data_IF_406497065666
#
_entry.id   IF_406497065666
#
_cell.length_a   1.000
_cell.length_b   1.000
_cell.length_c   1.000
_cell.angle_alpha   90.00
_cell.angle_beta   90.00
_cell.angle_gamma   90.00
#
_symmetry.space_group_name_H-M   'P 1'
#
loop_
_entity.id
_entity.type
_entity.pdbx_description
1 polymer ?
#
# COMPACT_ATOMS: atom_id res chain seq x y z
N UNK A 1 19.20 -7.78 -4.92
CA UNK A 1 20.48 -7.97 -6.03
C UNK A 1 21.73 -9.55 -5.14
N UNK A 2 20.87 -9.23 -4.19
CA UNK A 2 21.28 -10.68 -3.08
C UNK A 2 20.24 -11.45 -2.84
N UNK A 3 19.79 -11.79 -3.96
CA UNK A 3 18.85 -13.08 -4.40
C UNK A 3 19.77 -14.56 -4.28
N UNK A 4 19.00 -15.44 -3.56
CA UNK A 4 19.26 -16.77 -3.55
C UNK A 4 19.34 -17.04 -5.12
N UNK A 5 18.91 -16.50 -6.29
CA UNK A 5 19.37 -17.12 -7.37
C UNK A 5 20.63 -16.45 -8.01
N UNK A 6 21.13 -15.34 -7.47
CA UNK A 6 22.11 -14.67 -7.82
C UNK A 6 23.13 -15.47 -7.28
N UNK A 7 23.28 -16.37 -6.19
CA UNK A 7 24.17 -16.91 -5.02
C UNK A 7 24.45 -17.57 -6.30
N UNK A 8 23.63 -18.39 -6.85
CA UNK A 8 23.75 -19.65 -7.66
C UNK A 8 24.64 -19.46 -8.66
N UNK A 9 24.42 -18.14 -9.39
CA UNK A 9 25.11 -17.74 -10.85
C UNK A 9 26.14 -17.40 -10.42
N UNK A 10 27.06 -16.89 -9.16
CA UNK A 10 27.95 -16.67 -8.38
C UNK A 10 28.94 -17.90 -8.17
N UNK A 11 28.02 -18.91 -8.08
CA UNK A 11 29.06 -20.14 -7.65
C UNK A 11 29.15 -20.96 -8.85
N UNK A 12 27.88 -20.59 -9.95
CA UNK A 12 28.84 -20.75 -11.53
C UNK A 12 29.64 -20.10 -11.69
N UNK A 13 29.95 -18.64 -11.87
CA UNK A 13 30.84 -18.53 -12.35
C UNK A 13 32.23 -18.96 -11.74
N UNK A 14 32.44 -18.59 -10.12
CA UNK A 14 33.83 -19.24 -9.27
C UNK A 14 33.75 -20.52 -10.18
N UNK A 15 33.06 -21.51 -10.36
CA UNK A 15 32.66 -23.34 -11.15
C UNK A 15 33.65 -22.89 -12.69
N UNK A 16 33.06 -22.07 -13.08
CA UNK A 16 33.87 -21.78 -14.60
C UNK A 16 35.84 -21.53 -14.09
N UNK A 17 35.86 -20.90 -13.22
CA UNK A 17 37.43 -20.20 -12.77
C UNK A 17 38.23 -21.20 -12.29
N UNK A 18 37.84 -21.76 -11.49
CA UNK A 18 38.37 -23.00 -10.37
C UNK A 18 38.37 -24.66 -11.31
N UNK A 19 37.03 -25.06 -12.03
CA UNK A 19 37.04 -26.26 -12.58
C UNK A 19 37.54 -26.28 -13.35
N UNK A 20 37.73 -25.41 -14.42
CA UNK A 20 37.88 -25.31 -15.49
C UNK A 20 39.29 -25.81 -15.96
N UNK A 21 40.31 -25.86 -14.87
CA UNK A 21 41.63 -25.61 -14.64
C UNK A 21 41.98 -27.33 -15.04
N UNK A 22 41.32 -28.12 -16.04
CA UNK A 22 41.70 -29.10 -16.44
C UNK A 22 41.62 -29.46 -17.88
N UNK A 23 43.14 -29.83 -18.17
CA UNK A 23 43.58 -30.18 -19.59
C UNK A 23 44.49 -29.18 -20.16
N UNK A 24 45.07 -29.05 -21.66
CA UNK A 24 46.16 -28.46 -22.46
C UNK A 24 45.50 -27.07 -22.72
N UNK A 25 44.04 -26.78 -21.96
CA UNK A 25 43.63 -25.36 -22.64
C UNK A 25 43.41 -24.89 -20.82
N UNK A 26 43.80 -23.21 -20.78
CA UNK A 26 43.52 -22.83 -19.66
C UNK A 26 41.99 -22.55 -19.02
N UNK A 27 42.13 -21.73 -18.12
CA UNK A 27 40.91 -21.24 -17.36
C UNK A 27 39.62 -20.66 -18.28
N UNK A 28 38.28 -21.25 -18.63
CA UNK A 28 37.51 -20.37 -19.32
C UNK A 28 36.88 -18.86 -19.08
N UNK A 29 38.05 -17.90 -18.98
CA UNK A 29 37.87 -16.93 -18.41
C UNK A 29 37.16 -15.86 -19.34
N UNK A 30 36.80 -16.43 -20.70
CA UNK A 30 35.41 -15.36 -21.37
C UNK A 30 34.32 -16.42 -21.01
N UNK A 31 33.93 -17.15 -20.45
CA UNK A 31 32.51 -17.80 -20.11
C UNK A 31 32.53 -17.01 -17.83
N UNK A 32 33.35 -16.91 -17.09
CA UNK A 32 33.33 -16.10 -16.57
C UNK A 32 33.28 -14.76 -16.58
N UNK A 33 33.87 -13.68 -17.68
CA UNK A 33 33.51 -12.37 -17.67
C UNK A 33 32.03 -12.50 -18.56
N UNK A 34 31.67 -13.33 -19.39
CA UNK A 34 30.20 -13.52 -19.42
C UNK A 34 29.18 -13.64 -18.92
N UNK A 35 29.72 -14.44 -17.84
CA UNK A 35 28.57 -14.44 -16.54
C UNK A 35 28.35 -13.19 -15.80
N UNK A 36 29.72 -12.74 -15.41
CA UNK A 36 29.94 -11.30 -14.81
C UNK A 36 28.97 -9.72 -15.76
N UNK A 37 29.41 -9.97 -16.67
CA UNK A 37 28.68 -8.77 -17.69
C UNK A 37 27.02 -8.93 -17.98
N UNK A 38 26.59 -10.32 -17.87
CA UNK A 38 25.05 -10.63 -17.98
C UNK A 38 24.40 -9.98 -16.56
N UNK A 39 25.40 -10.44 -15.13
CA UNK A 39 25.04 -10.29 -14.21
C UNK A 39 24.49 -8.81 -13.98
N UNK A 40 25.99 -8.02 -14.22
CA UNK A 40 25.89 -6.56 -14.44
C UNK A 40 24.96 -5.87 -15.67
N UNK A 41 24.72 -6.43 -16.44
CA UNK A 41 23.58 -6.37 -17.27
C UNK A 41 22.50 -6.06 -16.98
N UNK A 42 22.20 -7.32 -16.36
CA UNK A 42 20.68 -7.73 -15.48
C UNK A 42 20.37 -6.79 -14.25
N UNK A 43 21.01 -6.54 -13.78
CA UNK A 43 21.36 -5.75 -12.56
C UNK A 43 21.10 -4.20 -12.75
N UNK A 44 21.60 -3.85 -13.98
CA UNK A 44 21.79 -2.61 -14.57
C UNK A 44 19.73 -2.06 -14.91
N UNK A 45 19.61 -3.01 -16.01
CA UNK A 45 18.29 -3.22 -16.38
C UNK A 45 17.20 -2.92 -14.97
N UNK A 46 17.39 -4.28 -14.39
CA UNK A 46 16.37 -4.44 -12.47
C UNK A 46 16.62 -3.09 -11.91
N UNK A 47 17.66 -2.70 -11.59
CA UNK A 47 17.51 -1.17 -10.75
C UNK A 47 16.90 0.29 -11.26
N UNK A 48 17.42 0.23 -12.79
CA UNK A 48 16.82 1.06 -13.78
C UNK A 48 14.91 1.00 -13.80
N UNK A 49 15.04 0.08 -14.09
CA UNK A 49 13.08 -0.39 -13.97
C UNK A 49 12.60 -0.20 -12.27
N UNK A 50 13.22 -1.22 -11.69
CA UNK A 50 12.72 -1.14 -9.97
C UNK A 50 13.01 0.59 -9.58
N UNK A 51 13.67 1.63 -10.26
CA UNK A 51 13.55 2.88 -9.96
C UNK A 51 12.91 3.62 -10.30
N UNK A 52 12.21 3.36 -11.31
CA UNK A 52 11.11 3.97 -12.82
C UNK A 52 9.88 3.54 -11.83
N UNK A 53 10.00 2.32 -11.51
CA UNK A 53 7.95 1.84 -11.09
C UNK A 53 8.57 2.26 -9.90
N UNK A 54 9.20 2.59 -9.09
CA UNK A 54 9.00 3.30 -7.47
C UNK A 54 8.68 4.73 -7.42
N UNK A 55 9.26 5.16 -8.61
CA UNK A 55 9.03 7.16 -8.71
C UNK A 55 7.82 6.94 -8.71
N UNK A 56 7.20 6.20 -9.82
CA UNK A 56 5.78 6.00 -9.88
C UNK A 56 5.01 5.96 -8.77
N UNK A 57 5.04 4.67 -8.35
CA UNK A 57 4.45 4.63 -7.07
C UNK A 57 4.67 5.48 -5.77
N UNK A 58 5.79 6.38 -5.84
CA UNK A 58 5.73 7.48 -4.66
C UNK A 58 4.99 8.82 -5.09
N UNK A 59 4.83 8.98 -6.47
CA UNK A 59 3.37 9.86 -6.44
C UNK A 59 2.14 9.56 -6.40
N UNK A 60 2.08 8.24 -6.38
CA UNK A 60 0.80 7.74 -6.44
C UNK A 60 0.18 7.75 -4.52
N UNK A 61 1.37 7.88 -3.66
CA UNK A 61 1.06 7.31 -2.29
C UNK A 61 1.42 8.77 -1.95
N UNK A 62 1.77 9.60 -2.62
CA UNK A 62 1.68 11.18 -2.21
C UNK A 62 0.43 11.42 -2.23
N UNK A 63 -1.00 10.80 -3.21
CA UNK A 63 -2.25 11.00 -3.36
C UNK A 63 -3.13 10.58 -2.34
N UNK A 64 -2.30 9.29 -1.23
CA UNK A 64 -3.35 8.30 -0.56
C UNK A 64 -2.48 8.82 0.93
N UNK A 65 -1.97 10.18 1.16
CA UNK A 65 -1.72 10.86 2.51
C UNK A 65 -2.93 11.07 2.89
N UNK A 66 -2.47 10.66 4.41
CA UNK A 66 -3.62 11.42 5.83
C UNK A 66 -3.64 12.81 5.34
N UNK A 67 -5.06 13.07 4.75
CA UNK A 67 -5.49 15.02 4.88
C UNK A 67 -6.04 14.80 6.28
N UNK A 68 -5.45 16.16 6.69
CA UNK A 68 -6.45 16.78 8.20
C UNK A 68 -6.23 18.12 7.79
N UNK A 69 -7.30 18.98 8.14
CA UNK A 69 -7.43 20.76 8.62
C UNK A 69 -6.81 20.85 9.44
N UNK A 70 -6.30 22.44 8.89
CA UNK A 70 -5.21 22.97 10.20
C UNK A 70 -5.72 24.14 9.97
N UNK A 71 -5.86 25.20 11.14
CA UNK A 71 -6.38 26.47 11.16
C UNK A 71 -4.59 27.12 11.09
N UNK A 72 -3.66 27.54 10.28
CA UNK A 72 -3.25 28.59 9.84
C UNK A 72 -3.50 30.05 9.13
N UNK A 73 -2.41 31.23 9.81
CA UNK A 73 -3.11 32.41 9.09
C UNK A 73 -4.64 32.63 9.40
N UNK A 74 -5.30 32.37 10.62
CA UNK A 74 -6.54 32.34 10.70
C UNK A 74 -7.74 31.66 9.51
N UNK A 75 -7.21 30.92 8.74
CA UNK A 75 -8.29 30.06 7.97
C UNK A 75 -7.77 28.81 7.93
N UNK A 76 -8.94 28.04 7.73
CA UNK A 76 -8.62 26.90 7.55
C UNK A 76 -8.29 26.03 6.39
N UNK A 77 -7.34 25.20 6.18
CA UNK A 77 -6.52 24.91 5.25
C UNK A 77 -6.60 23.29 4.90
N UNK A 78 -6.83 22.49 3.86
CA UNK A 78 -6.51 21.20 3.92
C UNK A 78 -5.55 20.45 3.53
N UNK A 79 -3.97 20.25 4.69
CA UNK A 79 -2.98 19.69 4.17
C UNK A 79 -2.82 18.54 4.60
N UNK A 80 -1.89 17.85 4.14
CA UNK A 80 -1.12 16.41 4.52
C UNK A 80 -0.42 16.45 6.12
N UNK A 81 -0.86 15.39 6.55
CA UNK A 81 -0.71 15.12 7.83
C UNK A 81 1.07 14.95 8.56
N UNK A 82 1.25 14.92 7.29
CA UNK A 82 3.32 15.26 7.43
C UNK A 82 3.76 16.27 7.60
N UNK A 83 2.53 17.04 6.81
CA UNK A 83 3.15 18.79 7.51
C UNK A 83 2.87 19.36 8.90
N UNK A 84 2.10 18.57 9.05
CA UNK A 84 1.88 18.92 10.77
C UNK A 84 2.87 19.34 11.74
N UNK A 85 2.88 20.45 12.53
CA UNK A 85 4.08 20.54 13.22
C UNK A 85 3.12 20.47 14.89
N UNK A 86 4.14 20.27 15.82
CA UNK A 86 3.48 20.34 17.61
C UNK A 86 3.19 21.99 17.31
N UNK A 87 2.06 22.26 18.04
CA UNK A 87 1.75 23.69 18.17
C UNK A 87 0.14 23.37 17.18
N UNK A 88 0.09 23.24 15.84
CA UNK A 88 -0.84 23.51 15.14
C UNK A 88 -2.03 23.11 15.49
N UNK A 89 -3.28 24.16 15.67
CA UNK A 89 -4.86 23.50 15.43
C UNK A 89 -4.97 22.75 14.22
N UNK A 90 -5.87 21.95 15.04
CA UNK A 90 -6.47 20.80 13.75
C UNK A 90 -7.83 20.68 14.30
N UNK A 91 -8.75 20.56 13.49
CA UNK A 91 -9.99 20.05 13.36
C UNK A 91 -10.51 18.57 13.18
N UNK A 92 -10.96 17.88 14.20
CA UNK A 92 -11.70 16.38 13.89
C UNK A 92 -13.19 16.09 14.10
N UNK A 93 -13.09 15.62 12.84
CA UNK A 93 -14.85 15.25 12.33
C UNK A 93 -15.20 13.99 12.72
N UNK A 94 -16.07 13.69 12.52
CA UNK A 94 -16.81 12.26 12.71
C UNK A 94 -16.44 11.71 11.67
N UNK A 95 -16.16 10.10 11.62
CA UNK A 95 -14.91 9.54 10.97
C UNK A 95 -13.30 9.94 10.32
N UNK A 96 -13.24 11.33 10.75
CA UNK A 96 -11.56 11.53 10.92
C UNK A 96 -10.81 10.31 11.71
N UNK A 97 -9.47 10.13 11.20
CA UNK A 97 -8.44 9.08 11.69
C UNK A 97 -7.46 10.87 12.41
N UNK A 98 -7.26 10.52 13.58
CA UNK A 98 -6.31 11.28 14.14
C UNK A 98 -4.97 11.01 13.71
N UNK A 99 -4.53 12.40 13.11
CA UNK A 99 -3.32 12.27 12.26
C UNK A 99 -2.32 12.82 13.11
N UNK A 100 -2.03 13.36 14.61
CA UNK A 100 -0.93 13.34 15.54
C UNK A 100 -1.86 13.45 16.92
N UNK A 101 -1.03 13.29 17.51
CA UNK A 101 -1.04 12.98 18.95
C UNK A 101 -1.33 14.72 19.52
N UNK A 102 -2.79 14.82 20.07
CA UNK A 102 -3.11 16.00 20.10
C UNK A 102 -4.14 16.13 21.27
N UNK A 103 -4.35 17.92 22.01
CA UNK A 103 -5.55 17.80 23.09
C UNK A 103 -6.50 18.29 22.64
N UNK A 104 -7.27 18.16 23.02
CA UNK A 104 -8.71 18.18 22.71
C UNK A 104 -9.01 19.79 23.46
N UNK A 105 -9.32 21.04 22.49
CA UNK A 105 -9.83 22.06 23.01
C UNK A 105 -11.05 22.22 23.58
N UNK A 106 -11.72 23.57 23.24
CA UNK A 106 -12.91 23.80 24.26
C UNK A 106 -14.22 22.68 22.97
N UNK A 107 -15.16 22.06 23.27
CA UNK A 107 -16.01 21.49 22.34
C UNK A 107 -17.02 20.31 23.26
N UNK A 108 -18.06 19.93 22.36
CA UNK A 108 -18.42 19.19 22.91
C UNK A 108 -17.76 17.57 23.07
N UNK A 109 -18.44 16.64 24.17
CA UNK A 109 -17.65 15.25 24.10
C UNK A 109 -17.11 14.57 22.69
N UNK A 110 -16.19 14.46 22.48
CA UNK A 110 -15.94 13.34 21.56
C UNK A 110 -16.25 12.03 21.36
N UNK A 111 -16.48 10.86 20.70
CA UNK A 111 -16.44 9.44 20.86
C UNK A 111 -15.58 9.15 20.16
N UNK A 112 -13.92 8.62 20.74
CA UNK A 112 -12.79 7.85 19.86
C UNK A 112 -12.93 6.75 19.83
N UNK A 113 -12.61 5.70 18.95
CA UNK A 113 -12.05 4.44 18.59
C UNK A 113 -10.72 4.43 18.98
N UNK A 114 -10.14 3.65 19.85
CA UNK A 114 -8.78 3.54 20.32
C UNK A 114 -8.59 1.69 20.02
N UNK A 115 -9.52 1.24 19.35
CA UNK A 115 -9.05 -0.54 19.12
C UNK A 115 -7.57 -0.77 18.74
N UNK A 116 -7.41 0.29 17.50
CA UNK A 116 -6.03 -0.02 16.83
C UNK A 116 -4.39 0.08 17.95
N UNK A 117 -4.86 0.96 19.23
CA UNK A 117 -4.26 1.21 20.29
C UNK A 117 -3.76 0.33 20.82
N UNK A 118 -5.21 0.29 21.92
CA UNK A 118 -5.34 -0.60 23.22
C UNK A 118 -6.11 -2.06 23.05
N UNK A 119 -6.45 -2.50 21.70
CA UNK A 119 -7.47 -3.68 21.53
C UNK A 119 -8.52 -3.57 22.14
N UNK A 120 -9.13 -2.51 22.22
CA UNK A 120 -10.71 -2.49 23.00
C UNK A 120 -11.65 -2.12 21.69
N UNK A 121 -12.79 -3.24 21.69
CA UNK A 121 -13.90 -2.42 20.58
C UNK A 121 -14.77 -0.91 21.12
N UNK A 122 -14.84 -0.65 22.54
CA UNK A 122 -15.73 0.40 22.68
C UNK A 122 -14.74 1.88 22.36
N UNK A 123 -16.01 2.73 21.86
CA UNK A 123 -15.76 4.08 22.17
C UNK A 123 -15.38 5.10 23.47
N UNK A 124 -14.34 5.29 23.48
CA UNK A 124 -14.24 6.10 24.47
C UNK A 124 -14.49 7.33 24.54
N UNK A 125 -15.29 7.96 25.40
CA UNK A 125 -15.70 9.46 25.31
C UNK A 125 -14.48 10.25 25.62
N UNK A 126 -14.32 11.32 25.30
CA UNK A 126 -13.09 12.56 25.49
C UNK A 126 -13.94 13.74 25.46
N UNK A 127 -13.35 14.57 26.09
CA UNK A 127 -13.97 15.95 27.22
C UNK A 127 -12.87 16.65 26.76
N UNK A 128 -13.09 17.72 26.31
CA UNK A 128 -11.91 19.22 26.75
C UNK A 128 -10.78 18.85 27.80
N UNK A 129 -9.75 19.12 27.03
CA UNK A 129 -8.69 18.98 27.85
C UNK A 129 -7.88 17.38 27.98
N UNK A 130 -8.53 16.76 27.47
CA UNK A 130 -8.20 15.42 26.85
C UNK A 130 -7.49 15.08 26.10
N UNK A 131 -6.82 13.85 26.02
CA UNK A 131 -5.60 13.88 25.02
C UNK A 131 -6.41 12.80 24.43
N UNK A 132 -6.03 12.75 22.92
CA UNK A 132 -6.23 11.96 21.58
C UNK A 132 -5.33 11.41 21.15
N UNK A 133 -5.00 9.96 20.60
CA UNK A 133 -3.51 9.62 20.39
C UNK A 133 -3.74 9.13 18.49
N UNK A 134 -2.83 9.52 17.98
CA UNK A 134 -2.67 9.30 16.34
C UNK A 134 -3.13 7.76 16.41
N UNK A 135 -3.84 7.44 15.06
CA UNK A 135 -4.10 6.54 14.41
C UNK A 135 -5.75 6.23 15.29
N UNK A 136 -6.09 6.73 16.17
CA UNK A 136 -7.89 6.57 16.19
C UNK A 136 -8.63 7.18 15.61
N UNK A 137 -9.77 6.76 15.47
CA UNK A 137 -10.93 7.17 14.52
C UNK A 137 -12.11 7.68 15.58
N UNK A 138 -12.58 9.27 14.91
CA UNK A 138 -13.88 9.57 15.59
C UNK A 138 -14.81 9.03 15.23
N UNK A 139 -15.81 8.93 16.31
CA UNK A 139 -17.07 7.98 15.94
C UNK A 139 -17.96 8.62 16.04
N UNK A 140 -17.71 10.15 16.46
CA UNK A 140 -19.27 10.87 17.20
C UNK A 140 -18.48 11.92 17.04
N UNK A 141 -19.25 13.61 17.12
CA UNK A 141 -18.26 14.07 17.28
C UNK A 141 -17.94 15.35 16.43
N UNK A 142 -17.84 16.43 16.72
CA UNK A 142 -17.04 17.36 15.95
C UNK A 142 -16.35 18.40 16.85
N UNK A 143 -14.56 18.16 17.24
CA UNK A 143 -14.07 19.14 18.31
C UNK A 143 -12.84 19.58 17.39
N UNK A 144 -12.33 20.78 18.18
CA UNK A 144 -10.54 21.73 17.86
C UNK A 144 -9.70 20.64 18.79
N UNK A 145 -8.78 20.62 18.45
CA UNK A 145 -7.69 20.10 18.76
C UNK A 145 -6.26 20.80 18.71
N UNK A 146 -5.15 21.12 19.47
CA UNK A 146 -3.85 21.15 19.43
C UNK A 146 -2.81 20.05 19.51
N UNK A 147 -2.17 19.80 18.37
CA UNK A 147 -1.26 18.88 18.01
C UNK A 147 0.08 18.93 19.29
N UNK A 148 0.28 18.32 19.77
CA UNK A 148 0.77 18.01 20.83
C UNK A 148 2.55 16.89 20.67
N UNK A 149 2.74 15.89 19.71
CA UNK A 149 3.44 15.22 19.13
C UNK A 149 2.86 14.61 17.73
N UNK A 150 3.67 14.83 17.54
CA UNK A 150 4.01 13.91 15.62
C UNK A 150 4.80 12.58 15.17
N UNK A 151 4.48 12.31 14.28
CA UNK A 151 5.10 10.80 13.53
C UNK A 151 5.76 9.86 14.35
N UNK A 152 7.24 9.80 14.40
CA UNK A 152 7.38 8.80 15.76
C UNK A 152 7.51 9.24 17.23
N UNK A 153 7.36 10.39 17.38
CA UNK A 153 7.72 10.97 18.90
C UNK A 153 5.95 10.83 19.48
N UNK A 154 5.00 10.57 19.13
CA UNK A 154 3.62 10.60 19.22
C UNK A 154 3.60 9.16 19.90
N UNK A 155 2.47 8.44 20.47
CA UNK A 155 2.48 7.17 21.73
C UNK A 155 2.61 5.65 20.28
N UNK A 156 1.72 6.20 19.32
CA UNK A 156 1.77 4.87 18.43
C UNK A 156 3.32 4.63 17.63
N UNK A 157 3.32 6.06 17.52
CA UNK A 157 4.66 6.33 16.19
C UNK A 157 6.06 5.75 17.37
N UNK A 158 5.96 5.34 18.99
CA UNK A 158 6.87 4.79 19.41
C UNK A 158 6.84 3.49 19.69
N UNK A 159 5.99 2.75 19.81
CA UNK A 159 5.24 1.57 19.66
C UNK A 159 5.16 1.30 18.38
N UNK A 160 4.91 1.40 17.40
CA UNK A 160 5.68 1.09 15.85
C UNK A 160 6.87 1.19 15.92
N UNK A 161 7.53 1.74 16.17
CA UNK A 161 9.02 1.81 16.01
C UNK A 161 9.34 0.79 16.94
N UNK A 162 8.93 0.21 18.10
CA UNK A 162 9.41 -1.14 19.10
C UNK A 162 9.03 -2.84 18.48
N UNK A 163 8.09 -2.30 17.23
CA UNK A 163 7.78 -3.76 16.76
C UNK A 163 7.89 -3.72 15.27
N UNK A 164 8.78 -2.91 14.81
CA UNK A 164 9.37 -2.37 13.43
C UNK A 164 10.47 -4.05 12.51
N UNK A 165 10.59 -5.33 14.24
CA UNK A 165 11.18 -6.22 13.63
C UNK A 165 10.64 -7.69 13.18
N UNK A 166 8.76 -7.00 12.80
CA UNK A 166 8.44 -8.33 11.88
C UNK A 166 8.50 -8.34 10.70
N UNK A 167 9.04 -8.27 9.38
CA UNK A 167 8.90 -8.72 8.81
C UNK A 167 7.95 -9.79 7.88
N UNK A 168 6.85 -8.81 8.02
CA UNK A 168 5.95 -10.14 7.11
C UNK A 168 6.06 -10.30 5.86
N UNK A 169 6.54 -11.83 5.78
CA UNK A 169 6.76 -11.97 4.24
C UNK A 169 5.24 -12.13 3.72
N UNK A 170 5.51 -11.07 2.21
CA UNK A 170 4.01 -10.92 1.82
C UNK A 170 4.22 -12.04 0.79
N UNK A 171 2.50 -12.48 0.43
CA UNK A 171 2.00 -13.90 -0.68
C UNK A 171 3.31 -13.83 -2.00
N UNK A 172 3.08 -12.58 -2.42
CA UNK A 172 3.88 -12.66 -3.30
C UNK A 172 5.44 -13.14 -3.44
N UNK A 173 5.82 -12.56 -2.20
CA UNK A 173 7.67 -12.96 -1.91
C UNK A 173 7.28 -14.41 -1.60
N UNK A 174 6.69 -15.25 -0.88
CA UNK A 174 6.57 -16.65 -0.82
C UNK A 174 6.31 -17.44 -2.60
N UNK A 175 5.23 -16.75 -2.86
CA UNK A 175 5.16 -17.43 -4.35
C UNK A 175 6.47 -17.34 -5.21
N UNK A 176 7.35 -16.23 -5.12
CA UNK A 176 8.33 -16.18 -5.80
C UNK A 176 9.70 -16.95 -5.63
N UNK A 177 9.72 -17.28 -4.32
CA UNK A 177 10.49 -17.80 -3.46
C UNK A 177 10.33 -19.67 -3.78
N UNK A 178 8.53 -19.63 -4.06
CA UNK A 178 8.50 -20.96 -4.36
C UNK A 178 8.50 -21.76 -5.71
N UNK A 179 8.94 -20.56 -6.76
CA UNK A 179 9.17 -20.55 -8.04
C UNK A 179 10.44 -21.23 -8.12
N UNK A 180 11.49 -19.74 -7.47
CA UNK A 180 12.52 -19.53 -7.28
C UNK A 180 13.29 -21.24 -7.05
N UNK A 181 12.81 -21.99 -5.80
CA UNK A 181 13.14 -23.21 -5.33
C UNK A 181 13.02 -24.50 -6.28
N UNK A 182 11.61 -24.18 -6.93
CA UNK A 182 11.55 -24.94 -7.96
C UNK A 182 12.81 -25.20 -9.19
N UNK A 183 12.81 -24.26 -9.82
CA UNK A 183 13.70 -23.79 -10.76
C UNK A 183 15.49 -24.38 -10.21
N UNK A 184 15.48 -24.13 -8.48
CA UNK A 184 16.76 -24.49 -8.13
C UNK A 184 16.84 -26.09 -8.46
N UNK A 185 16.01 -26.64 -7.37
CA UNK A 185 15.75 -28.27 -7.45
C UNK A 185 15.50 -28.94 -9.00
N UNK A 186 15.06 -28.21 -9.54
CA UNK A 186 15.07 -28.94 -11.14
C UNK A 186 16.63 -28.92 -11.62
N UNK A 187 17.01 -27.82 -11.85
CA UNK A 187 18.57 -27.75 -12.14
C UNK A 187 19.67 -28.54 -11.28
N UNK A 188 19.18 -28.45 -9.86
CA UNK A 188 20.35 -29.37 -9.06
C UNK A 188 20.31 -30.86 -9.84
N UNK A 189 18.95 -31.42 -9.57
CA UNK A 189 18.81 -32.88 -10.22
C UNK A 189 18.87 -32.83 -11.38
N UNK A 190 19.00 -32.19 -12.68
CA UNK A 190 19.69 -32.22 -13.77
C UNK A 190 21.21 -32.22 -13.66
N UNK A 191 21.82 -31.31 -13.33
CA UNK A 191 23.16 -31.53 -12.82
C UNK A 191 23.62 -32.85 -12.27
N UNK A 192 22.75 -33.52 -11.63
CA UNK A 192 22.90 -34.75 -10.97
C UNK A 192 23.26 -35.66 -12.07
N UNK A 193 21.92 -35.92 -12.75
CA UNK A 193 21.79 -36.79 -13.81
C UNK A 193 22.09 -37.08 -14.89
N UNK A 194 22.74 -35.56 -14.98
CA UNK A 194 23.94 -35.05 -16.38
C UNK A 194 25.35 -35.69 -16.20
N UNK A 195 25.77 -35.29 -14.92
CA UNK A 195 27.09 -35.88 -14.30
C UNK A 195 27.20 -37.56 -14.86
N UNK A 196 25.93 -37.85 -13.96
CA UNK A 196 25.80 -39.12 -13.61
C UNK A 196 26.42 -40.39 -14.92
N UNK A 197 25.17 -39.52 -16.49
CA UNK A 197 25.67 -40.43 -17.14
C UNK A 197 26.58 -39.97 -18.18
N UNK A 198 26.82 -38.85 -17.92
CA UNK A 198 28.37 -37.97 -18.71
C UNK A 198 29.21 -39.03 -18.19
N UNK A 199 30.22 -38.95 -16.94
CA UNK A 199 30.53 -39.81 -15.99
C UNK A 199 30.97 -41.64 -16.08
N UNK A 200 29.53 -41.65 -15.28
CA UNK A 200 29.54 -43.61 -15.53
C UNK A 200 29.12 -44.08 -16.49
N UNK A 201 28.48 -43.75 -17.57
CA UNK A 201 27.71 -44.32 -18.80
C UNK A 201 28.99 -43.83 -19.73
N UNK A 202 28.71 -42.80 -20.18
CA UNK A 202 29.79 -42.28 -21.44
C UNK A 202 31.25 -42.16 -21.09
N UNK A 203 31.84 -41.74 -20.01
CA UNK A 203 33.23 -41.86 -20.12
C UNK A 203 33.54 -40.59 -20.66
N UNK A 204 32.88 -39.73 -20.77
CA UNK A 204 33.41 -38.13 -21.36
C UNK A 204 34.75 -37.46 -20.61
N UNK A 205 35.35 -36.84 -21.28
CA UNK A 205 36.36 -36.12 -20.54
C UNK A 205 36.16 -35.16 -19.77
N UNK A 206 36.42 -34.60 -18.07
CA UNK A 206 35.99 -33.92 -16.89
C UNK A 206 35.82 -32.74 -17.72
N UNK A 207 36.49 -31.95 -18.52
CA UNK A 207 36.16 -30.57 -19.42
C UNK A 207 34.72 -30.96 -20.19
N UNK A 208 34.34 -31.63 -20.53
CA UNK A 208 33.53 -31.97 -21.61
C UNK A 208 32.09 -31.59 -20.52
N UNK A 209 32.23 -32.63 -19.25
CA UNK A 209 31.14 -32.62 -18.14
C UNK A 209 31.03 -31.17 -17.82
N UNK A 210 32.09 -30.30 -17.25
CA UNK A 210 31.55 -28.96 -16.78
C UNK A 210 31.27 -28.00 -17.65
N UNK A 211 31.79 -28.13 -18.81
CA UNK A 211 30.94 -27.39 -19.68
C UNK A 211 29.30 -27.47 -19.79
N UNK A 212 28.95 -28.73 -19.71
CA UNK A 212 27.47 -29.01 -19.98
C UNK A 212 27.00 -28.27 -18.78
N UNK A 213 27.71 -28.71 -17.45
CA UNK A 213 26.53 -28.26 -16.05
C UNK A 213 26.83 -26.73 -16.69
N UNK A 214 28.04 -25.90 -16.96
CA UNK A 214 28.15 -25.00 -16.89
C UNK A 214 26.43 -23.74 -17.46
N UNK A 215 26.50 -24.67 -18.62
CA UNK A 215 25.21 -24.20 -19.55
C UNK A 215 23.76 -24.60 -18.90
N UNK A 216 23.56 -25.65 -18.23
CA UNK A 216 22.53 -25.83 -17.61
C UNK A 216 22.39 -25.09 -16.17
N UNK A 217 23.46 -24.51 -15.87
CA UNK A 217 23.60 -23.52 -14.65
C UNK A 217 23.06 -22.17 -14.85
N UNK A 218 23.64 -21.31 -16.11
CA UNK A 218 23.52 -20.07 -16.67
C UNK A 218 22.10 -20.08 -17.60
N UNK A 219 21.63 -21.54 -18.11
CA UNK A 219 20.35 -21.53 -19.08
C UNK A 219 19.32 -21.97 -18.01
N UNK A 220 19.21 -22.31 -17.33
CA UNK A 220 18.11 -22.88 -15.87
C UNK A 220 17.79 -21.75 -15.23
N UNK A 221 18.58 -21.08 -14.83
CA UNK A 221 18.67 -19.91 -13.45
C UNK A 221 17.63 -19.01 -14.23
N UNK A 222 16.24 -18.80 -13.99
CA UNK A 222 15.59 -17.22 -14.78
C UNK A 222 15.51 -15.98 -13.67
N UNK A 223 16.74 -15.60 -13.76
CA UNK A 223 16.92 -14.15 -12.84
C UNK A 223 16.47 -13.18 -13.13
N UNK A 224 15.63 -12.74 -14.03
CA UNK A 224 14.82 -11.86 -14.90
C UNK A 224 13.67 -11.98 -14.05
N UNK A 225 12.88 -12.99 -13.42
CA UNK A 225 11.40 -13.12 -13.14
C UNK A 225 11.12 -12.21 -11.92
N UNK A 226 12.04 -12.39 -10.98
CA UNK A 226 11.80 -11.32 -9.78
C UNK A 226 11.88 -10.02 -10.57
N UNK A 227 12.55 -9.36 -11.39
CA UNK A 227 12.27 -8.05 -12.15
C UNK A 227 10.86 -7.86 -12.88
N UNK A 228 10.78 -8.72 -13.71
CA UNK A 228 9.63 -8.70 -14.61
C UNK A 228 8.23 -8.47 -14.03
N UNK A 229 8.14 -9.65 -12.66
CA UNK A 229 7.08 -9.35 -12.07
C UNK A 229 6.98 -8.29 -11.26
N UNK A 230 8.13 -7.42 -10.73
CA UNK A 230 7.92 -6.53 -9.96
C UNK A 230 7.54 -5.07 -10.63
N UNK A 231 8.14 -5.05 -12.05
CA UNK A 231 7.51 -4.12 -12.85
C UNK A 231 6.63 -4.26 -13.59
N UNK A 232 6.04 -5.43 -13.73
CA UNK A 232 4.49 -5.83 -14.03
C UNK A 232 3.59 -5.15 -12.83
N UNK A 233 3.97 -5.32 -12.11
CA UNK A 233 2.97 -4.92 -10.57
C UNK A 233 3.07 -3.48 -10.89
N UNK A 234 3.95 -2.80 -11.03
CA UNK A 234 4.14 -1.43 -10.71
C UNK A 234 3.59 -0.56 -11.61
N UNK A 235 3.86 -1.37 -12.83
CA UNK A 235 3.30 -0.67 -14.37
C UNK A 235 1.56 -0.73 -13.88
N UNK A 236 1.01 -2.07 -13.51
CA UNK A 236 -0.14 -2.55 -13.50
C UNK A 236 -1.34 -1.20 -12.38
N UNK A 237 -0.38 -1.06 -11.22
CA UNK A 237 -0.44 -0.11 -10.56
C UNK A 237 -0.86 1.24 -11.12
N UNK A 238 0.43 1.77 -11.84
CA UNK A 238 0.29 2.64 -12.54
C UNK A 238 -0.90 3.12 -13.25
N UNK A 239 -1.46 1.59 -14.04
CA UNK A 239 -2.50 1.82 -15.01
C UNK A 239 -3.74 2.09 -14.39
N UNK A 240 -3.70 1.31 -13.55
CA UNK A 240 -5.02 1.43 -12.37
C UNK A 240 -5.42 2.81 -11.95
N UNK A 241 -4.09 3.45 -11.85
CA UNK A 241 -4.30 4.69 -11.10
C UNK A 241 -4.40 5.86 -12.24
N UNK A 242 -4.46 5.86 -13.31
CA UNK A 242 -5.15 6.41 -14.34
C UNK A 242 -6.52 5.88 -14.57
N UNK A 243 -7.12 4.79 -14.42
CA UNK A 243 -8.54 4.76 -14.53
C UNK A 243 -8.97 5.11 -13.31
N UNK A 244 -8.30 5.59 -12.07
CA UNK A 244 -9.14 6.57 -10.78
C UNK A 244 -8.97 5.41 -9.72
N UNK A 245 -8.41 4.46 -9.83
CA UNK A 245 -8.20 3.27 -8.85
C UNK A 245 -6.84 3.19 -8.26
N UNK A 246 -6.17 3.83 -6.42
CA UNK A 246 -4.90 3.83 -6.60
C UNK A 246 -5.18 2.34 -5.71
N UNK A 247 -4.05 1.81 -5.70
CA UNK A 247 -3.36 0.62 -5.11
C UNK A 247 -2.36 0.85 -3.89
N UNK A 248 -2.95 0.88 -2.85
CA UNK A 248 -1.99 1.23 -1.44
C UNK A 248 -1.31 0.17 -1.23
N UNK A 249 -1.32 -1.07 -1.75
CA UNK A 249 -0.34 -2.35 -1.90
C UNK A 249 -0.55 -2.89 -3.19
N UNK A 250 0.75 -3.47 -3.60
CA UNK A 250 1.04 -3.58 -5.19
C UNK A 250 0.39 -5.35 -5.12
N UNK A 251 0.33 -6.05 -4.15
CA UNK A 251 -0.03 -7.07 -3.93
C UNK A 251 -1.61 -7.08 -3.99
N UNK A 252 -2.43 -6.04 -3.88
CA UNK A 252 -3.90 -5.91 -4.22
C UNK A 252 -4.08 -6.45 -5.23
N UNK A 253 -3.60 -6.07 -6.28
CA UNK A 253 -3.19 -6.44 -8.00
C UNK A 253 -3.50 -8.13 -7.95
N UNK A 254 -3.00 -8.82 -7.07
CA UNK A 254 -3.21 -10.70 -7.68
C UNK A 254 -4.19 -10.68 -6.95
N UNK A 255 -4.63 -9.88 -5.68
CA UNK A 255 -5.75 -10.31 -4.79
C UNK A 255 -7.25 -10.14 -5.61
N UNK A 256 -7.19 -8.64 -6.28
CA UNK A 256 -8.18 -8.20 -7.37
C UNK A 256 -8.42 -9.20 -8.60
N UNK A 257 -7.43 -9.43 -9.20
CA UNK A 257 -7.38 -10.62 -9.87
C UNK A 257 -8.32 -11.96 -9.68
N UNK A 258 -7.71 -12.43 -8.83
CA UNK A 258 -8.56 -13.47 -7.87
C UNK A 258 -9.90 -13.90 -7.13
N UNK A 259 -10.55 -12.69 -7.58
CA UNK A 259 -11.45 -12.01 -6.76
C UNK A 259 -12.95 -12.99 -7.18
N UNK A 260 -13.37 -13.70 -6.39
CA UNK A 260 -14.64 -14.67 -6.32
C UNK A 260 -15.77 -13.70 -6.36
N UNK A 261 -15.69 -12.82 -5.19
CA UNK A 261 -16.84 -11.92 -4.60
C UNK A 261 -16.73 -10.42 -4.30
N UNK A 262 -17.56 -9.89 -4.89
CA UNK A 262 -17.48 -8.32 -4.53
C UNK A 262 -18.45 -7.77 -3.67
N UNK A 263 -18.00 -7.57 -2.40
CA UNK A 263 -19.48 -7.14 -1.56
C UNK A 263 -19.36 -5.46 -2.44
N UNK A 264 -20.50 -4.90 -2.61
CA UNK A 264 -20.52 -3.12 -2.55
C UNK A 264 -20.79 -2.51 -1.73
N UNK A 265 -21.09 -1.33 -0.79
CA UNK A 265 -21.75 -0.90 -0.08
C UNK A 265 -23.11 -0.47 -1.04
N UNK A 266 -24.21 -0.05 -0.73
CA UNK A 266 -25.16 0.67 -1.60
C UNK A 266 -24.94 2.00 -1.83
N UNK A 267 -24.86 2.71 -0.55
CA UNK A 267 -24.69 3.66 -0.58
C UNK A 267 -23.35 4.54 -0.67
N UNK A 268 -23.47 5.57 -1.84
CA UNK A 268 -21.78 6.06 -1.91
C UNK A 268 -20.91 5.04 -2.59
N UNK A 269 -21.42 3.57 -3.65
CA UNK A 269 -20.53 2.69 -4.34
C UNK A 269 -21.88 2.95 -5.77
N UNK A 270 -22.87 2.05 -5.19
CA UNK A 270 -24.11 1.49 -6.03
C UNK A 270 -25.23 3.03 -6.69
N UNK A 271 -24.97 4.23 -5.76
CA UNK A 271 -25.76 5.19 -5.51
C UNK A 271 -24.99 6.41 -5.98
N UNK A 272 -25.32 7.52 -6.77
CA UNK A 272 -24.91 8.62 -6.61
C UNK A 272 -24.50 9.52 -5.40
N UNK A 273 -25.17 8.68 -4.18
CA UNK A 273 -25.29 9.64 -2.87
C UNK A 273 -25.89 11.10 -3.12
N UNK A 274 -26.49 11.31 -4.27
CA UNK A 274 -27.61 12.52 -4.32
C UNK A 274 -28.94 12.80 -4.30
N UNK A 275 -29.17 12.82 -2.54
CA UNK A 275 -30.69 12.39 -2.68
C UNK A 275 -31.56 13.75 -3.13
N UNK A 276 -32.67 13.33 -3.38
CA UNK A 276 -33.95 13.96 -3.48
C UNK A 276 -35.17 13.51 -3.30
N UNK A 277 -35.82 14.36 -2.61
CA UNK A 277 -37.09 14.11 -2.10
C UNK A 277 -38.06 14.79 -3.15
N UNK A 278 -39.41 14.30 -3.62
CA UNK A 278 -40.52 14.36 -4.14
C UNK A 278 -41.41 15.65 -2.88
N UNK A 279 -41.39 16.75 -3.17
CA UNK A 279 -42.26 17.55 -2.42
C UNK A 279 -43.71 17.10 -2.07
N UNK A 280 -44.22 16.39 -3.16
CA UNK A 280 -45.77 16.05 -3.06
C UNK A 280 -45.80 14.43 -2.36
N UNK A 281 -45.11 14.16 -1.91
CA UNK A 281 -45.08 12.55 -0.91
C UNK A 281 -45.20 13.16 -0.03
N UNK A 282 -44.66 14.06 0.64
CA UNK A 282 -44.16 14.64 1.71
C UNK A 282 -45.82 14.75 2.94
N UNK A 283 -45.69 13.84 3.81
CA UNK A 283 -46.45 13.46 4.51
C UNK A 283 -46.45 14.33 6.01
N UNK A 284 -47.71 15.75 6.55
CA UNK A 284 -47.51 16.17 7.45
C UNK A 284 -48.78 16.07 8.83
N UNK A 285 -48.05 15.15 9.64
CA UNK A 285 -48.62 15.07 10.82
C UNK A 285 -49.05 15.65 11.91
N UNK A 286 -48.23 16.87 12.07
CA UNK A 286 -48.64 18.26 13.43
C UNK A 286 -50.07 19.23 12.36
N UNK A 287 -51.04 18.77 12.91
CA UNK A 287 -51.96 20.16 12.46
C UNK A 287 -51.07 21.44 12.36
N UNK A 288 -51.33 22.47 11.56
CA UNK A 288 -51.45 23.33 11.37
C UNK A 288 -49.51 23.84 10.77
N UNK A 289 -49.04 23.12 10.52
CA UNK A 289 -47.75 23.24 9.36
C UNK A 289 -48.07 23.07 8.29
N UNK A 290 -47.63 23.69 7.01
CA UNK A 290 -47.92 23.35 5.61
C UNK A 290 -46.30 22.43 5.81
N UNK A 291 -46.52 22.27 4.24
CA UNK A 291 -45.39 21.24 3.89
C UNK A 291 -44.03 21.91 3.66
N UNK A 292 -44.30 23.14 2.85
CA UNK A 292 -42.98 24.14 3.16
C UNK A 292 -41.89 24.70 4.41
N UNK A 293 -43.47 24.55 5.20
CA UNK A 293 -42.56 25.14 6.46
C UNK A 293 -41.86 23.68 7.26
N UNK A 294 -42.31 22.47 6.83
CA UNK A 294 -41.53 21.64 7.74
C UNK A 294 -40.23 21.27 6.29
N UNK A 295 -39.80 21.72 5.29
CA UNK A 295 -38.65 21.55 4.82
C UNK A 295 -37.83 22.98 5.29
N UNK A 296 -38.76 24.06 5.17
CA UNK A 296 -37.58 25.10 6.16
C UNK A 296 -37.04 25.21 7.59
N UNK A 297 -38.11 24.08 8.31
CA UNK A 297 -37.62 23.30 9.45
C UNK A 297 -36.07 22.75 9.45
N UNK A 298 -36.84 21.99 8.41
CA UNK A 298 -35.66 20.76 8.46
C UNK A 298 -34.37 21.11 7.24
N UNK A 299 -34.36 22.42 6.93
CA UNK A 299 -33.03 22.93 6.21
C UNK A 299 -32.52 23.99 7.46
N UNK A 300 -33.27 24.70 8.08
CA UNK A 300 -32.55 25.42 9.61
C UNK A 300 -32.02 24.35 10.41
N UNK A 301 -32.11 22.66 10.78
CA UNK A 301 -31.73 21.84 11.33
C UNK A 301 -29.68 21.68 10.48
N UNK A 302 -30.09 21.52 8.70
CA UNK A 302 -29.18 20.98 8.09
C UNK A 302 -27.83 22.34 8.53
N UNK A 303 -26.82 21.29 8.14
CA UNK A 303 -25.40 22.52 8.41
C UNK A 303 -24.89 23.19 7.19
N UNK A 304 -24.90 24.46 6.46
CA UNK A 304 -24.53 24.77 5.34
C UNK A 304 -22.89 24.51 4.90
N UNK A 305 -22.07 24.66 5.93
CA UNK A 305 -20.55 24.14 5.52
C UNK A 305 -20.71 22.91 6.25
N UNK A 306 -21.42 21.98 6.01
CA UNK A 306 -21.36 20.46 6.19
C UNK A 306 -21.64 19.42 5.11
N UNK A 307 -20.88 19.14 3.87
CA UNK A 307 -20.92 18.46 2.47
C UNK A 307 -21.80 17.18 2.84
N UNK A 308 -22.82 17.46 3.97
CA UNK A 308 -23.41 15.91 4.06
C UNK A 308 -24.22 15.95 3.11
N UNK A 309 -24.71 14.56 2.33
CA UNK A 309 -25.73 14.53 1.09
C UNK A 309 -26.99 14.85 1.68
N UNK A 310 -27.50 14.54 2.49
CA UNK A 310 -28.69 14.38 3.53
C UNK A 310 -28.84 16.00 3.33
N UNK A 311 -28.33 16.58 4.13
CA UNK A 311 -28.12 18.03 4.47
C UNK A 311 -28.10 19.28 2.95
N UNK A 312 -26.94 18.60 2.05
CA UNK A 312 -27.48 19.81 0.52
C UNK A 312 -28.67 19.00 -0.11
N UNK A 313 -29.06 17.66 0.16
CA UNK A 313 -30.47 17.57 -0.21
C UNK A 313 -31.76 18.39 0.17
N UNK A 314 -31.96 18.71 1.83
CA UNK A 314 -32.75 19.38 2.37
C UNK A 314 -32.56 20.72 1.90
N UNK A 315 -31.10 21.86 1.91
CA UNK A 315 -31.39 23.16 1.62
C UNK A 315 -31.62 23.05 0.10
N UNK A 316 -30.76 22.16 -0.84
CA UNK A 316 -31.64 22.59 -2.36
C UNK A 316 -32.73 22.29 -2.74
N UNK A 317 -33.41 21.77 -1.51
CA UNK A 317 -35.34 22.00 -1.38
C UNK A 317 -36.16 23.37 -1.62
N UNK A 318 -35.24 24.31 -1.04
CA UNK A 318 -35.57 25.44 -1.00
C UNK A 318 -35.81 26.23 -2.33
N UNK A 319 -36.53 27.16 -2.42
CA UNK A 319 -36.31 28.11 -3.71
C UNK A 319 -35.07 29.21 -3.47
N UNK A 320 -34.54 29.65 -2.09
CA UNK A 320 -33.62 30.05 -2.08
C UNK A 320 -32.79 29.70 -1.04
N UNK A 321 -31.88 29.05 -1.21
CA UNK A 321 -30.60 28.13 -0.25
C UNK A 321 -29.98 29.50 0.77
N UNK A 322 -30.64 30.60 0.56
CA UNK A 322 -30.45 31.87 2.05
C UNK A 322 -31.34 32.18 2.54
N UNK A 323 -32.32 31.51 2.81
CA UNK A 323 -33.63 31.80 3.47
C UNK A 323 -33.36 31.00 5.08
#
# INVERSE_FOLDING_TARGET
>A
MWNPLSWVMEAAAVMALVLANGGSQGPDWEDFVGIVCLLIINSTISFIEENNAGNAAASLMARLAPRTKVLRDGQWQEMDASVLVPGDIISIRLGDIVPADARLLEGDPLKIDQSALTGESLPVTKRTGDLVFTGSTCKHGEIEAVVIATGIRSFFGKAAHLVDSTEVVGHFQKVLTCIGNFCICSIAVGVIVEVIIMFAVQHRSYREGINNVLVLLIGGIPIAMPTVLSVTLAIGSHRLSQQGAITKRMTAIEEMAGMDVLCCDKTGTLTLNHLTVDKNLVEVFSGGMDRDMIILLAARASRVDNQDAIDMAIINMLSDPKE
#
